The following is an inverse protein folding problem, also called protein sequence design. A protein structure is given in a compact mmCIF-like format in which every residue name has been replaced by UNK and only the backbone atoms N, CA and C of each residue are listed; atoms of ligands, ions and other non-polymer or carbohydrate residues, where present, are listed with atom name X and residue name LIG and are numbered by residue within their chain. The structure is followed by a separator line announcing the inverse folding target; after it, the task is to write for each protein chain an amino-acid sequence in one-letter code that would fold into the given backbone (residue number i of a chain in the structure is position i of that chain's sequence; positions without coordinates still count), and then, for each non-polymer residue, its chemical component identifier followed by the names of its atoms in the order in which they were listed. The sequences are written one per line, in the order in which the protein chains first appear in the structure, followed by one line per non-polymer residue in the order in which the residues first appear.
data_IF_224002588955
#
_entry.id   IF_224002588955
#
_cell.length_a   1.000
_cell.length_b   1.000
_cell.length_c   1.000
_cell.angle_alpha   90.00
_cell.angle_beta   90.00
_cell.angle_gamma   90.00
#
_symmetry.space_group_name_H-M   'P 1'
#
loop_
_entity.id
_entity.type
_entity.pdbx_description
1 polymer ?
#
# COMPACT_ATOMS: atom_id res chain seq x y z
N UNK A 1 -9.03 -24.20 16.78
CA UNK A 1 -9.48 -22.79 17.38
C UNK A 1 -7.97 -21.98 17.28
N UNK A 2 -8.05 -21.24 16.70
CA UNK A 2 -6.98 -20.17 17.23
C UNK A 2 -6.41 -19.82 18.14
N UNK A 3 -4.96 -19.61 18.70
CA UNK A 3 -5.08 -18.58 20.01
C UNK A 3 -5.23 -17.12 19.63
N UNK A 4 -5.90 -16.71 20.78
CA UNK A 4 -6.19 -15.12 20.56
C UNK A 4 -4.48 -14.55 20.90
N UNK A 5 -4.56 -13.44 19.82
CA UNK A 5 -3.56 -13.16 19.87
C UNK A 5 -3.20 -11.76 20.71
N UNK A 6 -1.70 -11.99 21.43
CA UNK A 6 -1.68 -10.99 22.28
C UNK A 6 -1.24 -9.67 21.85
N UNK A 7 -1.43 -8.85 22.57
CA UNK A 7 -1.54 -7.29 22.39
C UNK A 7 -0.58 -6.45 21.56
N UNK A 8 0.62 -6.87 21.98
CA UNK A 8 2.33 -5.93 21.04
C UNK A 8 1.89 -6.97 19.87
N UNK A 9 1.88 -8.30 19.89
CA UNK A 9 1.53 -9.17 18.32
C UNK A 9 0.42 -8.34 17.70
N UNK A 10 -0.79 -7.98 18.19
CA UNK A 10 -2.09 -7.81 17.67
C UNK A 10 -2.10 -6.47 16.74
N UNK A 11 -0.80 -5.24 17.69
CA UNK A 11 -0.88 -4.09 17.47
C UNK A 11 0.35 -4.25 15.94
N UNK A 12 1.23 -5.24 16.03
CA UNK A 12 2.41 -4.98 15.23
C UNK A 12 1.97 -5.58 13.39
N UNK A 13 0.88 -6.47 13.79
CA UNK A 13 0.12 -6.77 12.83
C UNK A 13 -1.30 -5.48 12.36
N UNK A 14 -1.49 -5.11 13.20
CA UNK A 14 -2.46 -4.26 12.94
C UNK A 14 -1.54 -2.90 11.95
N UNK A 15 -0.63 -2.78 12.58
CA UNK A 15 1.18 -1.54 11.59
C UNK A 15 1.02 -2.14 10.63
N UNK A 16 1.35 -3.55 10.12
CA UNK A 16 1.50 -4.09 9.02
C UNK A 16 0.54 -3.68 8.19
N UNK A 17 -1.17 -3.95 8.52
CA UNK A 17 -2.01 -4.06 7.54
C UNK A 17 -1.91 -2.75 6.76
N UNK A 18 -2.14 -1.32 7.59
CA UNK A 18 -2.23 -0.37 7.50
C UNK A 18 -0.69 0.02 6.25
N UNK A 19 0.38 -0.27 6.56
CA UNK A 19 1.41 0.08 5.71
C UNK A 19 1.23 -0.67 4.55
N UNK A 20 0.23 -1.83 4.76
CA UNK A 20 0.42 -2.57 3.26
C UNK A 20 -1.03 -1.84 2.68
N UNK A 21 -1.79 -1.58 2.94
CA UNK A 21 -2.90 -1.24 2.27
C UNK A 21 -2.82 0.21 1.66
N UNK A 22 -1.57 0.96 2.62
CA UNK A 22 -1.45 2.71 2.31
C UNK A 22 -0.54 2.27 0.92
N UNK A 23 0.62 1.57 1.30
CA UNK A 23 1.27 1.04 -0.57
C UNK A 23 0.76 0.70 -2.03
N UNK A 24 -0.08 -0.39 -1.36
CA UNK A 24 -1.30 -0.79 -2.55
C UNK A 24 -1.96 0.58 -3.17
N UNK A 25 -2.77 1.31 -2.00
CA UNK A 25 -2.87 3.10 -2.72
C UNK A 25 -1.89 3.62 -3.43
N UNK A 26 -0.72 3.62 -2.99
CA UNK A 26 0.32 4.12 -3.32
C UNK A 26 1.03 4.03 -5.27
N UNK A 27 1.25 2.40 -4.90
CA UNK A 27 1.00 1.85 -6.50
C UNK A 27 0.14 2.11 -7.20
N UNK A 28 -1.24 1.69 -7.09
CA UNK A 28 -1.98 1.92 -7.60
C UNK A 28 -2.63 3.52 -8.63
N UNK A 29 -2.19 4.25 -7.72
CA UNK A 29 -1.91 5.63 -7.75
C UNK A 29 -0.95 5.86 -8.98
N UNK A 30 0.37 5.35 -8.86
CA UNK A 30 1.45 5.51 -9.68
C UNK A 30 1.44 5.17 -10.90
N UNK A 31 0.80 4.07 -10.86
CA UNK A 31 0.57 3.03 -12.10
C UNK A 31 -0.59 3.56 -12.88
N UNK A 32 -1.44 4.66 -12.37
CA UNK A 32 -2.19 5.56 -13.00
C UNK A 32 -1.49 6.38 -14.20
N UNK A 33 -0.58 6.70 -13.49
CA UNK A 33 0.23 8.06 -13.71
C UNK A 33 1.60 7.92 -14.91
N UNK A 34 1.86 6.77 -14.32
CA UNK A 34 3.31 6.32 -15.32
C UNK A 34 2.73 6.15 -16.75
N UNK A 35 3.45 6.30 -17.93
CA UNK A 35 3.37 6.00 -19.27
C UNK A 35 3.94 4.60 -19.28
N UNK A 36 3.19 4.33 -20.42
CA UNK A 36 3.76 2.85 -21.10
C UNK A 36 2.70 1.51 -20.19
N UNK A 37 2.35 1.10 -21.04
CA UNK A 37 1.29 -0.20 -20.55
C UNK A 37 2.31 -1.10 -19.63
N UNK A 38 3.30 -1.65 -19.69
CA UNK A 38 4.12 -2.53 -18.91
C UNK A 38 4.76 -2.35 -17.98
N UNK A 39 5.01 -0.62 -17.68
CA UNK A 39 5.61 -0.29 -16.33
C UNK A 39 4.46 0.22 -15.59
N UNK A 40 3.17 0.15 -16.28
CA UNK A 40 1.78 0.03 -15.39
C UNK A 40 1.20 -0.84 -14.64
N UNK A 41 1.93 -1.61 -15.27
CA UNK A 41 1.20 -3.26 -15.14
C UNK A 41 2.20 -3.54 -13.64
N UNK A 42 3.42 -3.38 -14.14
CA UNK A 42 4.27 -3.76 -13.06
C UNK A 42 3.94 -2.96 -11.83
N UNK A 43 3.94 -1.63 -11.52
CA UNK A 43 3.38 -0.60 -10.45
C UNK A 43 1.62 -1.79 -9.53
N UNK A 44 1.02 -1.58 -11.13
CA UNK A 44 -0.29 -2.43 -10.09
C UNK A 44 -0.29 -3.91 -9.37
N UNK A 45 0.77 -4.60 -10.00
CA UNK A 45 0.92 -6.04 -9.67
C UNK A 45 1.93 -6.11 -8.58
N UNK A 46 2.57 -5.28 -8.41
CA UNK A 46 3.39 -4.65 -7.27
C UNK A 46 1.87 -4.72 -6.08
N UNK A 47 1.01 -3.17 -6.41
CA UNK A 47 -0.04 -2.77 -5.01
C UNK A 47 -0.50 -4.59 -4.82
N UNK A 48 -1.17 -4.77 -5.70
CA UNK A 48 -1.89 -5.70 -5.58
C UNK A 48 -1.32 -6.77 -5.08
N UNK A 49 0.08 -7.01 -4.67
CA UNK A 49 0.55 -8.34 -3.57
C UNK A 49 0.14 -7.40 -2.78
N UNK A 50 0.40 -6.08 -2.09
CA UNK A 50 0.32 -5.50 -0.83
C UNK A 50 -1.07 -5.68 -0.38
N UNK A 51 -2.40 -5.13 -1.50
CA UNK A 51 -3.18 -5.85 -0.93
C UNK A 51 -3.50 -7.19 -0.38
N UNK A 52 -3.21 -8.49 -1.69
CA UNK A 52 -3.06 -9.84 -0.87
C UNK A 52 -2.33 -9.82 0.54
N UNK A 53 -1.24 -9.00 1.03
CA UNK A 53 -1.00 -9.01 2.30
C UNK A 53 -1.76 -8.33 3.31
N UNK A 54 -2.24 -7.49 3.06
CA UNK A 54 -2.78 -6.52 4.06
C UNK A 54 -4.09 -7.92 4.31
N UNK A 55 -4.98 -8.37 3.22
CA UNK A 55 -6.08 -9.67 3.74
C UNK A 55 -5.20 -10.95 3.87
N UNK A 56 -4.18 -11.16 4.01
CA UNK A 56 -3.72 -11.89 4.58
C UNK A 56 -3.74 -11.57 6.36
N UNK A 57 -3.05 -10.54 6.78
CA UNK A 57 -2.70 -10.31 8.03
C UNK A 57 -4.21 -10.01 8.70
N UNK A 58 -5.24 -9.44 7.82
CA UNK A 58 -6.93 -9.02 8.17
C UNK A 58 -7.09 -10.48 8.70
N UNK A 59 -7.08 -11.21 8.41
CA UNK A 59 -6.92 -12.96 8.44
C UNK A 59 -7.06 -13.09 10.15
N UNK A 60 -6.11 -12.43 10.18
CA UNK A 60 -5.70 -13.10 11.86
C UNK A 60 -6.24 -12.01 12.74
N UNK A 61 -6.24 -10.50 12.31
CA UNK A 61 -6.39 -9.36 13.36
C UNK A 61 -8.37 -9.64 13.31
N UNK A 62 -9.00 -9.96 12.15
CA UNK A 62 -10.18 -9.63 12.01
C UNK A 62 -10.56 -8.53 11.98
N UNK A 63 -10.17 -7.03 11.62
CA UNK A 63 -10.14 -5.71 12.00
C UNK A 63 -9.47 -5.43 10.31
N UNK A 64 -10.37 -4.63 9.81
CA UNK A 64 -10.21 -3.73 8.90
C UNK A 64 -9.56 -2.37 9.28
N UNK A 65 -8.81 -2.06 8.89
CA UNK A 65 -7.73 -0.75 8.32
C UNK A 65 -7.34 -0.10 7.76
N UNK A 66 -7.97 1.45 7.72
CA UNK A 66 -7.63 2.62 6.42
C UNK A 66 -6.33 2.54 6.20
N UNK A 67 -5.77 2.85 4.97
CA UNK A 67 -4.73 3.57 4.38
C UNK A 67 -4.17 4.43 5.57
N UNK A 68 -3.02 5.18 5.53
CA UNK A 68 -2.60 6.39 5.48
C UNK A 68 -3.07 7.99 4.81
N UNK A 69 -3.62 8.42 4.91
CA UNK A 69 -3.87 9.39 3.53
C UNK A 69 -2.82 10.40 3.97
N UNK A 70 -1.98 10.83 5.23
CA UNK A 70 -0.98 11.90 4.65
C UNK A 70 0.43 11.08 4.10
N UNK A 71 1.06 9.43 4.54
CA UNK A 71 1.48 9.10 3.45
C UNK A 71 0.99 8.63 2.09
N UNK A 72 0.03 8.46 1.66
CA UNK A 72 -0.69 8.78 0.59
C UNK A 72 -0.55 9.70 -0.34
N UNK A 73 -0.80 11.24 0.16
CA UNK A 73 -0.83 12.32 -0.02
C UNK A 73 0.66 12.75 -0.37
N UNK A 74 1.69 12.27 0.98
CA UNK A 74 2.86 12.65 0.63
C UNK A 74 4.05 12.30 -0.50
N UNK A 75 3.79 10.97 -0.68
CA UNK A 75 4.24 9.98 -1.47
C UNK A 75 3.34 10.39 -2.88
N UNK A 76 2.09 10.69 -3.31
CA UNK A 76 1.87 11.66 -4.59
C UNK A 76 2.42 12.68 -4.91
N UNK A 77 2.68 13.48 -3.96
CA UNK A 77 3.22 14.81 -4.00
C UNK A 77 4.31 14.49 -4.43
N UNK A 78 5.64 13.35 -4.07
CA UNK A 78 6.95 13.61 -4.06
C UNK A 78 6.97 13.09 -5.49
N UNK A 79 5.95 12.10 -6.10
CA UNK A 79 5.91 11.81 -7.28
C UNK A 79 5.70 12.93 -8.27
N UNK A 80 4.97 13.84 -8.41
CA UNK A 80 5.06 15.08 -8.86
C UNK A 80 5.97 15.60 -9.44
N UNK A 81 6.80 15.84 -8.14
CA UNK A 81 7.81 16.59 -7.90
C UNK A 81 9.07 15.88 -8.69
N UNK A 82 9.05 14.89 -8.27
CA UNK A 82 9.79 13.70 -9.02
C UNK A 82 9.68 13.88 -10.86
N UNK A 83 8.45 13.78 -10.84
CA UNK A 83 7.79 13.50 -12.55
C UNK A 83 8.15 14.91 -13.35
N UNK A 84 7.82 16.20 -12.69
CA UNK A 84 8.35 17.20 -13.47
C UNK A 84 10.01 17.64 -13.27
N UNK A 85 10.72 17.10 -12.38
CA UNK A 85 12.00 17.11 -12.10
C UNK A 85 12.81 16.18 -13.19
N UNK A 86 12.27 15.07 -13.59
CA UNK A 86 13.16 14.20 -14.74
C UNK A 86 12.34 13.52 -15.44
N UNK A 87 11.35 15.10 -16.44
CA UNK A 87 10.43 14.31 -17.07
C UNK A 87 9.77 13.14 -17.29
N UNK A 88 9.88 12.29 -16.15
CA UNK A 88 8.52 11.31 -16.15
C UNK A 88 7.08 11.65 -16.04
N UNK A 89 6.18 10.97 -16.45
CA UNK A 89 4.75 12.05 -16.41
C UNK A 89 4.05 10.24 -16.33
#
# INVERSE_FOLDING_TARGET
MATPLDSVTRSQLLTAQRNEITEYHIYSRLARKVRGSHNAGILQNIGDDERRHYEFWKSYTGTEVKPSRVKIAFFTFISRVLGLTFGLK
#
